data_IF_387801255603
#
_entry.id   IF_387801255603
#
_cell.length_a   1.000
_cell.length_b   1.000
_cell.length_c   1.000
_cell.angle_alpha   90.00
_cell.angle_beta   90.00
_cell.angle_gamma   90.00
#
_symmetry.space_group_name_H-M   'P 1'
#
loop_
_entity.id
_entity.type
_entity.pdbx_description
1 polymer ?
#
# COMPACT_ATOMS: atom_id res chain seq x y z
N UNK A 1 14.85 -3.08 -10.43
CA UNK A 1 13.28 -2.99 -11.03
C UNK A 1 12.81 -2.70 -10.47
N UNK A 2 11.38 -2.44 -10.36
CA UNK A 2 10.33 -2.03 -9.85
C UNK A 2 8.55 -2.81 -9.99
N UNK A 3 8.21 -3.42 -9.72
CA UNK A 3 6.75 -3.70 -9.76
C UNK A 3 5.63 -3.62 -8.95
N UNK A 4 4.30 -3.15 -9.01
CA UNK A 4 3.45 -2.92 -8.73
C UNK A 4 2.47 -3.99 -8.06
N UNK A 5 2.05 -4.74 -6.80
CA UNK A 5 1.67 -5.85 -6.60
C UNK A 5 -0.11 -5.08 -5.68
N UNK A 6 -1.04 -5.71 -6.08
CA UNK A 6 -1.94 -5.89 -4.89
C UNK A 6 -2.63 -6.68 -4.27
N UNK A 7 -2.67 -6.42 -2.95
CA UNK A 7 -2.79 -8.02 -2.53
C UNK A 7 -4.25 -7.48 -1.35
N UNK A 8 -5.56 -8.69 -1.56
CA UNK A 8 -6.45 -8.49 -0.69
C UNK A 8 -6.19 -8.73 0.92
N UNK A 9 -7.52 -8.25 1.57
CA UNK A 9 -7.58 -8.32 2.98
C UNK A 9 -6.69 -9.34 4.05
N UNK A 10 -7.50 -10.11 2.65
CA UNK A 10 -7.45 -11.89 3.57
C UNK A 10 -5.99 -12.49 2.74
N UNK A 11 -5.15 -11.30 2.01
CA UNK A 11 -3.74 -11.89 1.84
C UNK A 11 -3.42 -13.12 0.14
N UNK A 12 -4.64 -12.92 -0.63
CA UNK A 12 -4.14 -13.39 -2.11
C UNK A 12 -3.73 -12.16 -2.64
N UNK A 13 -2.72 -12.49 -3.58
CA UNK A 13 -2.94 -11.54 -4.50
C UNK A 13 -3.90 -10.89 -5.53
N UNK A 14 -4.15 -10.02 -5.64
CA UNK A 14 -4.91 -9.52 -6.66
C UNK A 14 -4.56 -8.95 -7.86
N UNK A 15 -3.41 -8.43 -8.15
CA UNK A 15 -2.94 -7.90 -9.23
C UNK A 15 -1.67 -8.11 -9.43
N UNK A 16 -1.01 -7.77 -10.11
CA UNK A 16 0.54 -7.92 -10.39
C UNK A 16 0.83 -6.88 -11.70
N UNK A 17 1.70 -6.04 -11.34
CA UNK A 17 1.94 -5.44 -12.80
C UNK A 17 3.16 -5.35 -13.67
N UNK A 18 3.76 -5.32 -14.65
CA UNK A 18 5.08 -5.48 -15.74
C UNK A 18 6.41 -5.10 -14.54
N UNK A 19 7.05 -5.42 -14.93
CA UNK A 19 7.96 -4.77 -14.31
C UNK A 19 8.37 -3.46 -15.15
N UNK A 20 8.88 -2.88 -14.37
CA UNK A 20 9.46 -1.12 -14.54
C UNK A 20 10.94 -0.97 -14.36
N UNK A 21 11.56 -0.03 -14.46
CA UNK A 21 12.84 0.45 -14.58
C UNK A 21 12.99 0.72 -13.05
N UNK A 22 13.86 0.99 -12.13
CA UNK A 22 13.96 1.58 -11.17
C UNK A 22 13.86 3.27 -10.83
N UNK A 23 14.43 3.35 -11.84
CA UNK A 23 14.20 5.12 -11.98
C UNK A 23 12.67 5.30 -12.11
N UNK A 24 11.73 4.82 -12.39
CA UNK A 24 9.92 4.98 -12.91
C UNK A 24 9.85 4.94 -11.21
N UNK A 25 8.58 6.24 -11.37
CA UNK A 25 8.03 6.59 -9.87
C UNK A 25 7.08 5.99 -9.86
N UNK A 26 6.48 5.93 -8.18
CA UNK A 26 5.30 5.16 -8.41
C UNK A 26 4.32 5.23 -8.76
N UNK A 27 3.84 6.89 -8.65
CA UNK A 27 2.89 6.81 -9.63
C UNK A 27 3.08 7.24 -11.09
N UNK A 28 3.54 6.83 -11.51
CA UNK A 28 3.73 6.45 -13.18
C UNK A 28 3.66 4.56 -13.50
N UNK A 29 4.33 4.22 -12.58
CA UNK A 29 4.16 2.67 -12.38
C UNK A 29 2.76 2.41 -12.30
N UNK A 30 2.14 3.20 -11.58
CA UNK A 30 0.58 2.78 -10.92
C UNK A 30 -0.56 3.29 -12.20
N UNK A 31 -0.53 4.24 -13.06
CA UNK A 31 -0.93 4.73 -14.35
C UNK A 31 -0.70 3.49 -15.13
N UNK A 32 0.53 3.33 -15.29
CA UNK A 32 0.83 2.47 -16.53
C UNK A 32 0.46 1.07 -16.25
N UNK A 33 0.28 1.10 -15.41
CA UNK A 33 -0.41 -0.91 -14.99
C UNK A 33 -1.46 -1.14 -15.35
N UNK A 34 -1.98 0.14 -15.48
CA UNK A 34 -3.52 -0.55 -15.60
C UNK A 34 -4.49 -0.70 -14.77
N UNK A 35 -3.90 -0.82 -13.29
CA UNK A 35 -4.61 -0.96 -11.84
C UNK A 35 -5.99 0.07 -11.67
N UNK A 36 -5.80 1.43 -12.08
CA UNK A 36 -6.52 2.40 -11.76
C UNK A 36 -7.65 2.36 -12.32
N UNK A 37 -7.68 1.53 -13.77
CA UNK A 37 -9.16 1.15 -14.27
C UNK A 37 -9.99 0.18 -13.74
N UNK A 38 -9.38 -0.34 -12.85
CA UNK A 38 -10.16 -1.64 -11.74
C UNK A 38 -10.49 -0.81 -10.76
N UNK A 39 -10.24 -0.08 -10.12
CA UNK A 39 -10.44 0.96 -9.25
C UNK A 39 -11.50 1.85 -9.25
N UNK A 40 -12.84 1.66 -8.96
CA UNK A 40 -13.92 1.61 -9.23
C UNK A 40 -14.72 2.63 -7.57
N UNK A 41 -15.39 3.70 -7.66
CA UNK A 41 -15.51 4.16 -6.48
C UNK A 41 -15.73 3.32 -5.17
N UNK A 42 -16.45 2.23 -5.62
CA UNK A 42 -16.83 1.08 -4.14
C UNK A 42 -16.21 0.46 -4.16
N UNK A 43 -14.72 0.71 -3.96
CA UNK A 43 -13.54 0.16 -3.39
C UNK A 43 -12.67 0.69 -2.75
N UNK A 44 -11.94 0.34 -1.69
CA UNK A 44 -11.00 0.92 -1.01
C UNK A 44 -9.23 0.30 -1.38
N UNK A 45 -8.54 1.21 -1.35
CA UNK A 45 -7.20 0.68 -1.66
C UNK A 45 -6.13 1.17 -0.05
N UNK A 46 -5.51 0.10 0.36
CA UNK A 46 -4.41 0.92 1.52
C UNK A 46 -3.11 0.78 0.25
N UNK A 47 -2.49 1.91 0.40
CA UNK A 47 -0.93 2.26 0.23
C UNK A 47 0.54 2.82 1.26
N UNK A 48 1.07 2.62 0.78
CA UNK A 48 2.25 2.46 1.30
C UNK A 48 2.48 4.37 1.66
N UNK A 49 3.47 4.25 2.51
CA UNK A 49 3.41 6.12 3.29
C UNK A 49 4.32 6.60 1.66
N UNK A 50 3.72 8.07 1.36
CA UNK A 50 4.48 8.51 0.12
C UNK A 50 4.06 8.11 -1.08
N UNK A 51 3.06 6.99 -1.41
CA UNK A 51 2.27 6.70 -2.47
C UNK A 51 1.13 7.46 -3.06
N UNK A 52 1.23 8.80 -3.29
CA UNK A 52 0.17 9.60 -3.77
C UNK A 52 -0.61 9.52 -5.45
N UNK A 53 -1.22 8.31 -4.60
CA UNK A 53 -2.40 8.13 -5.93
C UNK A 53 -3.36 8.86 -5.78
N UNK A 54 -3.75 9.50 -4.26
CA UNK A 54 -5.91 9.78 -4.17
C UNK A 54 -5.91 10.85 -5.33
N UNK A 55 -5.18 11.27 -6.18
CA UNK A 55 -5.71 12.13 -7.69
C UNK A 55 -5.65 11.58 -8.89
N UNK A 56 -5.22 10.25 -9.10
CA UNK A 56 -5.30 9.56 -9.85
C UNK A 56 -6.66 8.15 -9.70
N UNK A 57 -7.06 8.05 -8.80
CA UNK A 57 -8.32 6.90 -8.79
C UNK A 57 -9.54 8.01 -7.81
N UNK A 58 -10.86 7.21 -8.40
CA UNK A 58 -11.77 7.67 -7.74
C UNK A 58 -12.00 6.96 -6.63
N UNK A 59 -11.52 6.08 -6.45
CA UNK A 59 -11.58 4.64 -4.88
C UNK A 59 -11.41 5.56 -3.72
N UNK A 60 -11.08 5.29 -2.41
CA UNK A 60 -10.92 5.29 -1.27
C UNK A 60 -9.84 4.78 -1.13
N UNK A 61 -9.08 6.14 -0.88
CA UNK A 61 -7.35 5.94 -0.79
C UNK A 61 -7.06 5.66 0.84
N UNK A 62 -6.76 4.76 1.74
CA UNK A 62 -6.29 4.82 2.74
C UNK A 62 -4.39 4.66 3.19
N UNK A 63 -3.92 5.83 3.84
CA UNK A 63 -2.70 5.44 4.13
C UNK A 63 -2.21 5.23 5.48
N UNK A 64 -1.61 4.39 6.00
CA UNK A 64 -1.39 3.91 7.62
C UNK A 64 -1.02 4.95 7.99
N UNK A 65 -1.36 5.34 9.17
CA UNK A 65 -0.51 6.41 9.81
C UNK A 65 0.58 5.93 10.46
N UNK A 66 1.78 6.52 10.51
CA UNK A 66 2.83 6.75 11.08
C UNK A 66 3.27 6.43 12.47
N UNK A 67 3.58 5.25 13.00
CA UNK A 67 3.92 5.01 14.38
C UNK A 67 5.28 5.76 14.30
N UNK A 68 5.15 7.18 14.29
CA UNK A 68 5.89 7.99 15.55
C UNK A 68 5.77 8.13 16.54
N UNK A 69 6.80 7.79 17.70
CA UNK A 69 6.55 8.27 19.01
C UNK A 69 6.15 9.46 19.63
N UNK A 70 4.39 8.99 19.40
CA UNK A 70 3.59 9.90 19.64
C UNK A 70 2.82 9.70 20.97
N UNK A 71 3.38 10.87 22.04
CA UNK A 71 3.18 10.10 23.25
C UNK A 71 2.02 10.39 23.58
N UNK A 72 1.11 9.18 23.80
CA UNK A 72 -0.14 8.89 23.97
C UNK A 72 -1.29 9.08 23.16
N UNK A 73 -1.24 8.05 22.34
CA UNK A 73 -2.61 7.94 20.93
C UNK A 73 -3.82 7.94 22.56
N UNK A 74 -5.17 8.48 22.01
CA UNK A 74 -6.42 8.59 22.86
C UNK A 74 -6.80 7.18 22.23
N UNK A 75 -7.52 6.32 23.28
CA UNK A 75 -7.65 5.04 22.99
C UNK A 75 -9.14 4.59 21.70
N UNK A 76 -9.43 5.38 21.14
CA UNK A 76 -10.57 5.48 20.25
C UNK A 76 -9.62 5.50 18.68
N UNK A 77 -8.54 6.27 18.62
CA UNK A 77 -7.83 6.20 17.54
C UNK A 77 -6.44 5.36 18.03
N UNK A 78 -6.34 4.34 18.71
CA UNK A 78 -5.72 3.58 19.44
C UNK A 78 -6.20 2.15 18.46
N UNK A 79 -7.59 2.18 18.36
CA UNK A 79 -8.28 0.73 17.36
C UNK A 79 -8.42 0.49 16.33
N UNK A 80 -8.44 1.71 15.98
CA UNK A 80 -7.95 2.38 14.35
C UNK A 80 -6.65 1.89 13.76
N UNK A 81 -5.88 2.33 14.53
CA UNK A 81 -4.18 2.06 14.31
C UNK A 81 -4.08 0.68 14.47
N UNK A 82 -4.22 0.07 15.45
CA UNK A 82 -3.83 -1.20 15.71
C UNK A 82 -4.46 -2.40 14.41
N UNK A 83 -5.86 -2.11 14.05
CA UNK A 83 -6.57 -2.76 13.22
C UNK A 83 -5.48 -2.68 12.05
N UNK A 84 -5.24 -1.32 11.52
CA UNK A 84 -4.43 -0.69 10.14
C UNK A 84 -3.07 -1.29 10.57
N UNK A 85 -2.34 -1.49 11.72
CA UNK A 85 -1.31 -2.26 12.04
C UNK A 85 -1.01 -3.67 11.86
N UNK A 86 -2.32 -4.41 12.41
CA UNK A 86 -2.59 -5.75 12.00
C UNK A 86 -2.79 -6.19 10.68
N UNK A 87 -3.23 -5.25 9.88
CA UNK A 87 -3.41 -5.58 8.66
C UNK A 87 -1.72 -5.25 7.87
N UNK A 88 -1.13 -4.77 7.99
CA UNK A 88 0.29 -4.44 7.56
C UNK A 88 0.78 -4.89 8.21
N UNK A 89 0.78 -5.87 9.88
CA UNK A 89 1.80 -6.79 10.02
C UNK A 89 1.43 -8.09 8.52
N UNK A 90 0.21 -8.08 8.50
CA UNK A 90 0.05 -9.39 7.18
C UNK A 90 0.60 -9.29 5.96
N UNK A 91 0.74 -7.90 5.55
CA UNK A 91 1.65 -7.68 4.08
C UNK A 91 3.06 -7.74 4.24
N UNK A 92 3.22 -7.08 5.44
CA UNK A 92 5.27 -7.05 5.56
C UNK A 92 5.63 -8.62 5.79
N UNK A 93 4.59 -9.73 6.03
CA UNK A 93 5.66 -11.00 6.19
C UNK A 93 5.23 -11.39 5.13
N UNK A 94 5.08 -10.98 3.94
CA UNK A 94 5.39 -11.32 2.20
C UNK A 94 6.33 -10.43 1.65
N UNK A 95 6.77 -9.75 2.30
CA UNK A 95 7.47 -8.79 1.73
C UNK A 95 9.21 -9.72 2.23
N UNK A 96 9.36 -10.48 1.71
CA UNK A 96 11.19 -10.77 1.70
C UNK A 96 11.53 -10.28 1.43
N UNK A 97 12.68 -9.69 2.54
CA UNK A 97 13.78 -8.62 2.17
C UNK A 97 14.80 -9.90 1.80
N UNK A 98 15.40 -9.78 0.73
CA UNK A 98 16.44 -10.05 0.24
C UNK A 98 17.28 -9.19 0.83
N UNK A 99 17.94 -9.33 1.72
CA UNK A 99 19.16 -9.48 2.73
C UNK A 99 20.39 -9.14 1.70
N UNK A 100 20.64 -8.94 0.68
CA UNK A 100 22.19 -9.20 0.13
C UNK A 100 23.14 -8.34 1.15
N UNK A 101 23.36 -8.87 1.96
CA UNK A 101 25.03 -8.51 2.67
C UNK A 101 26.12 -8.60 1.45
N UNK A 102 26.68 -7.51 1.18
CA UNK A 102 28.11 -7.11 0.80
C UNK A 102 29.01 -6.67 1.46
#
# INVERSE_FOLDING_TARGET
>A
MKALVGIAPHGAVTFVSSLYGGSVSDKEIFKQSGIAALLTENIAVMVDKGFLISDCCKCKVYCPPFLSKQKQMPAYEVRETQAIARLRVHVERRQFKNNGKS
#
